data_IF_622260809119
#
_entry.id   IF_622260809119
#
_cell.length_a   1.000
_cell.length_b   1.000
_cell.length_c   1.000
_cell.angle_alpha   90.00
_cell.angle_beta   90.00
_cell.angle_gamma   90.00
#
_symmetry.space_group_name_H-M   'P 1'
#
loop_
_entity.id
_entity.type
_entity.pdbx_description
1 polymer ?
#
# COMPACT_ATOMS: atom_id res chain seq x y z
N UNK A 1 19.58 -0.90 27.61
CA UNK A 1 20.88 0.26 27.08
C UNK A 1 20.71 0.96 25.86
N UNK A 2 19.68 1.76 26.06
CA UNK A 2 18.88 2.63 24.85
C UNK A 2 20.07 3.63 24.09
N UNK A 3 20.45 3.38 23.18
CA UNK A 3 21.23 4.18 22.24
C UNK A 3 21.09 6.38 21.82
N UNK A 4 21.57 6.60 22.75
CA UNK A 4 21.18 8.16 22.50
C UNK A 4 22.06 8.74 21.79
N UNK A 5 22.21 8.61 20.28
CA UNK A 5 23.44 8.86 19.97
C UNK A 5 22.53 9.12 18.35
N UNK A 6 21.28 9.40 18.21
CA UNK A 6 20.82 9.72 16.79
C UNK A 6 19.65 10.93 16.26
N UNK A 7 19.49 11.40 17.51
CA UNK A 7 18.43 12.57 17.19
C UNK A 7 19.15 13.85 17.38
N UNK A 8 20.22 14.10 16.50
CA UNK A 8 21.02 14.94 16.03
C UNK A 8 21.16 15.36 14.80
N UNK A 9 20.27 15.58 13.73
CA UNK A 9 21.00 16.04 12.45
C UNK A 9 19.53 16.73 11.63
N UNK A 10 18.49 17.03 12.54
CA UNK A 10 17.53 18.10 11.68
C UNK A 10 17.66 19.66 12.46
N UNK A 11 18.89 19.99 11.94
CA UNK A 11 19.11 21.64 12.31
C UNK A 11 18.17 22.77 12.85
N UNK A 12 17.17 22.18 13.37
CA UNK A 12 16.05 23.48 14.09
C UNK A 12 16.47 23.88 15.17
N UNK A 13 17.24 24.52 15.57
CA UNK A 13 17.44 25.08 17.09
C UNK A 13 16.22 25.91 16.69
N UNK A 14 14.83 25.69 17.54
CA UNK A 14 13.87 26.40 18.27
C UNK A 14 14.42 26.90 19.65
N UNK A 15 14.62 28.39 18.99
CA UNK A 15 15.22 29.20 19.89
C UNK A 15 14.07 28.78 21.13
N UNK A 16 13.67 28.35 21.99
CA UNK A 16 12.91 28.81 23.22
C UNK A 16 12.92 30.00 23.77
N UNK A 17 13.66 30.64 23.92
CA UNK A 17 14.14 31.76 24.73
C UNK A 17 13.07 33.05 23.93
N UNK A 18 13.18 32.71 22.52
CA UNK A 18 12.35 33.45 21.81
C UNK A 18 10.46 33.62 22.01
N UNK A 19 10.37 32.05 22.08
CA UNK A 19 8.89 32.42 22.19
C UNK A 19 8.31 32.31 24.10
N UNK A 20 9.28 32.18 24.86
CA UNK A 20 9.11 32.82 26.31
C UNK A 20 9.06 33.91 26.55
N UNK A 21 9.52 34.76 26.20
CA UNK A 21 10.26 36.15 26.66
C UNK A 21 8.98 37.38 25.66
N UNK A 22 8.37 36.94 25.18
CA UNK A 22 7.13 37.82 24.71
C UNK A 22 6.71 38.37 25.97
N UNK A 23 6.08 39.88 25.97
CA UNK A 23 5.70 40.44 26.98
C UNK A 23 4.25 40.65 26.60
N UNK A 24 3.18 39.46 26.22
CA UNK A 24 2.53 39.40 26.02
C UNK A 24 0.58 40.26 26.75
N UNK A 25 -0.04 41.49 26.03
CA UNK A 25 -1.09 41.60 26.80
C UNK A 25 -2.43 40.86 26.88
N UNK A 26 -2.11 40.14 27.82
CA UNK A 26 -3.17 39.09 27.98
C UNK A 26 -4.82 39.86 28.48
N UNK A 27 -5.12 41.10 27.78
CA UNK A 27 -6.16 41.66 28.29
C UNK A 27 -6.66 41.99 26.53
N UNK A 28 -5.89 41.57 25.26
CA UNK A 28 -6.13 41.80 24.24
C UNK A 28 -6.63 40.22 23.52
N UNK A 29 -7.23 40.33 22.63
CA UNK A 29 -6.42 39.47 21.52
C UNK A 29 -5.32 38.78 21.38
N UNK A 30 -4.26 37.61 21.27
CA UNK A 30 -3.44 37.17 21.02
C UNK A 30 -2.75 37.99 19.38
N UNK A 31 -1.68 38.31 19.25
CA UNK A 31 -0.98 38.17 18.01
C UNK A 31 -1.23 37.71 17.04
N UNK A 32 -1.70 37.77 15.67
CA UNK A 32 -1.42 36.96 14.74
C UNK A 32 0.29 35.90 14.82
N UNK A 33 0.38 35.05 14.58
CA UNK A 33 1.54 33.76 14.42
C UNK A 33 1.66 33.29 13.49
N UNK A 34 2.70 33.44 12.95
CA UNK A 34 2.98 32.82 11.78
C UNK A 34 2.97 31.10 12.17
N UNK A 35 1.93 30.66 12.64
CA UNK A 35 1.95 28.81 12.58
C UNK A 35 2.55 28.18 11.80
N UNK A 36 3.86 27.16 12.14
CA UNK A 36 4.15 26.20 11.24
C UNK A 36 2.61 25.30 10.92
N UNK A 37 2.65 25.31 9.31
CA UNK A 37 1.31 24.83 8.69
C UNK A 37 1.27 23.32 9.39
N UNK A 38 1.81 22.44 9.97
CA UNK A 38 1.70 21.29 10.82
C UNK A 38 0.57 21.41 11.94
N UNK A 39 0.10 22.60 12.60
CA UNK A 39 -1.06 22.55 13.56
C UNK A 39 -2.80 23.70 12.71
N UNK A 40 -2.82 23.23 12.37
CA UNK A 40 -4.36 24.08 11.80
C UNK A 40 -5.01 23.91 12.59
N UNK A 41 -5.72 25.11 13.49
CA UNK A 41 -6.81 25.03 14.88
C UNK A 41 -7.78 25.05 14.02
N UNK A 42 -8.05 25.05 12.71
CA UNK A 42 -9.49 25.08 12.52
C UNK A 42 -10.43 23.54 12.60
N UNK A 43 -11.66 23.64 12.90
CA UNK A 43 -12.33 22.27 13.45
C UNK A 43 -13.47 22.56 12.00
N UNK A 44 -13.49 21.94 10.92
CA UNK A 44 -14.26 21.75 10.02
C UNK A 44 -14.34 21.01 9.42
N UNK A 45 -15.98 20.50 9.02
CA UNK A 45 -16.22 19.28 9.03
C UNK A 45 -17.48 19.10 7.92
N UNK A 46 -16.73 19.58 6.76
CA UNK A 46 -17.18 20.01 5.49
C UNK A 46 -17.21 18.82 4.73
N UNK A 47 -17.09 17.52 4.70
CA UNK A 47 -17.56 16.21 4.02
C UNK A 47 -17.91 15.52 5.30
N UNK A 48 -19.26 15.29 4.70
CA UNK A 48 -20.28 14.30 6.08
C UNK A 48 -19.83 12.88 5.28
N UNK A 49 -20.01 12.71 4.22
CA UNK A 49 -19.69 11.33 3.51
C UNK A 49 -18.02 10.75 3.90
N UNK A 50 -17.40 11.43 3.88
CA UNK A 50 -16.02 10.89 4.37
C UNK A 50 -15.76 10.93 5.70
N UNK A 51 -16.28 11.57 6.82
CA UNK A 51 -16.70 11.58 7.64
C UNK A 51 -17.59 10.13 8.38
N UNK A 52 -18.59 10.01 7.62
CA UNK A 52 -19.38 8.64 7.68
C UNK A 52 -18.77 7.32 7.52
N UNK A 53 -17.35 7.22 6.42
CA UNK A 53 -16.12 6.19 6.30
C UNK A 53 -15.08 6.32 7.64
N UNK A 54 -14.98 7.18 8.18
CA UNK A 54 -13.93 7.42 9.21
C UNK A 54 -14.87 6.72 9.91
N UNK A 55 -16.26 7.11 10.74
CA UNK A 55 -17.11 6.31 11.44
C UNK A 55 -17.21 4.90 11.30
N UNK A 56 -17.09 4.39 10.48
CA UNK A 56 -17.37 2.91 9.70
C UNK A 56 -15.98 2.30 10.21
N UNK A 57 -14.56 3.16 9.64
CA UNK A 57 -13.36 2.53 9.50
C UNK A 57 -12.96 2.12 11.30
N UNK A 58 -13.46 3.08 11.92
CA UNK A 58 -13.28 2.65 13.45
C UNK A 58 -14.54 1.65 14.12
N UNK A 59 -15.68 1.28 13.88
CA UNK A 59 -16.81 0.38 14.15
C UNK A 59 -16.32 -0.93 13.59
N UNK A 60 -15.60 -1.03 12.49
CA UNK A 60 -15.17 -2.50 11.42
C UNK A 60 -13.74 -2.53 12.16
N UNK A 61 -13.24 -1.68 13.00
CA UNK A 61 -11.77 -2.02 13.48
C UNK A 61 -11.72 -3.29 13.71
N UNK A 62 -10.94 -3.82 13.31
CA UNK A 62 -10.91 -6.21 13.55
C UNK A 62 -9.06 -5.74 14.16
N UNK A 63 -8.48 -6.55 15.20
CA UNK A 63 -7.94 -7.08 15.63
C UNK A 63 -6.90 -8.31 14.87
N UNK A 64 -5.93 -8.44 14.33
CA UNK A 64 -5.58 -9.49 13.50
C UNK A 64 -5.21 -10.66 14.75
N UNK A 65 -5.10 -10.23 15.86
CA UNK A 65 -4.76 -11.47 16.94
C UNK A 65 -5.74 -12.03 17.42
N UNK A 66 -6.82 -11.93 17.00
CA UNK A 66 -8.36 -12.36 17.21
C UNK A 66 -8.95 -13.40 16.51
N UNK A 67 -8.16 -13.15 15.17
CA UNK A 67 -8.04 -13.98 14.13
C UNK A 67 -8.08 -15.65 14.83
N UNK A 68 -8.84 -16.87 14.88
CA UNK A 68 -8.46 -18.20 15.56
C UNK A 68 -6.92 -18.74 14.66
N UNK A 69 -5.64 -18.40 14.82
CA UNK A 69 -4.79 -18.82 14.41
C UNK A 69 -4.17 -20.29 15.59
N UNK A 70 -5.14 -20.19 16.48
CA UNK A 70 -4.92 -22.10 17.10
C UNK A 70 -5.52 -23.18 16.51
N UNK A 71 -6.82 -22.46 15.33
CA UNK A 71 -7.19 -23.42 14.02
C UNK A 71 -6.24 -24.22 13.11
N UNK A 72 -4.92 -22.97 13.08
CA UNK A 72 -4.36 -23.31 11.42
C UNK A 72 -3.09 -24.22 12.42
N UNK A 73 -3.04 -25.83 12.09
CA UNK A 73 -2.44 -26.40 12.39
C UNK A 73 -1.30 -26.27 11.69
N UNK A 74 -0.30 -26.33 11.73
CA UNK A 74 1.18 -26.24 11.01
C UNK A 74 1.33 -27.99 10.74
N UNK A 75 1.14 -29.05 11.05
CA UNK A 75 1.28 -30.23 11.28
C UNK A 75 0.11 -30.65 10.00
N UNK A 76 -0.93 -30.22 9.51
CA UNK A 76 -1.81 -30.55 8.93
C UNK A 76 -1.41 -30.70 7.52
N UNK A 77 0.08 -29.69 7.38
CA UNK A 77 0.75 -29.29 6.08
C UNK A 77 2.31 -29.73 5.78
N UNK A 78 2.40 -30.31 4.88
CA UNK A 78 3.77 -30.75 3.98
C UNK A 78 4.78 -29.53 3.92
N UNK A 79 6.25 -29.79 4.30
CA UNK A 79 7.29 -28.76 4.41
C UNK A 79 6.86 -28.43 3.00
N UNK A 80 6.50 -28.76 1.98
CA UNK A 80 6.46 -27.51 0.47
C UNK A 80 5.27 -26.87 0.58
N UNK A 81 4.37 -27.70 1.63
CA UNK A 81 3.03 -26.41 1.10
C UNK A 81 2.95 -25.12 2.42
N UNK A 82 3.65 -25.70 4.03
CA UNK A 82 4.35 -25.06 4.52
C UNK A 82 4.83 -23.62 3.76
N UNK A 83 6.39 -23.81 3.40
CA UNK A 83 6.95 -23.04 2.42
C UNK A 83 6.06 -22.45 1.60
N UNK A 84 5.20 -22.92 0.27
CA UNK A 84 4.70 -22.25 -0.74
C UNK A 84 3.89 -21.28 0.18
N UNK A 85 2.75 -21.57 0.86
CA UNK A 85 2.18 -20.99 2.44
C UNK A 85 2.72 -19.58 2.93
N UNK A 86 4.28 -19.71 2.99
CA UNK A 86 4.73 -19.41 4.14
C UNK A 86 4.95 -17.68 2.79
N UNK A 87 5.52 -18.28 1.89
CA UNK A 87 6.29 -17.26 0.86
C UNK A 87 5.46 -16.57 0.28
N UNK A 88 3.58 -16.85 -0.57
CA UNK A 88 2.68 -16.23 -0.53
C UNK A 88 2.34 -14.83 0.57
N UNK A 89 2.48 -15.41 2.04
CA UNK A 89 2.11 -14.20 2.53
C UNK A 89 2.90 -13.40 3.03
N UNK A 90 4.12 -13.83 3.23
CA UNK A 90 5.29 -12.86 2.90
C UNK A 90 5.27 -11.86 1.59
N UNK A 91 4.77 -12.51 0.59
CA UNK A 91 4.48 -11.49 -0.73
C UNK A 91 3.74 -10.35 -0.45
N UNK A 92 3.13 -10.52 0.13
CA UNK A 92 1.44 -10.15 0.66
C UNK A 92 1.39 -9.02 1.35
N UNK A 93 2.67 -8.98 2.24
CA UNK A 93 3.05 -8.38 3.72
C UNK A 93 4.02 -7.49 3.06
N UNK A 94 4.64 -7.85 2.15
CA UNK A 94 5.93 -6.85 1.33
C UNK A 94 4.87 -5.79 0.39
N UNK A 95 3.72 -5.89 0.07
CA UNK A 95 2.86 -5.26 -0.78
C UNK A 95 1.79 -4.49 0.32
N UNK A 96 1.23 -4.77 1.54
CA UNK A 96 1.01 -4.11 2.35
C UNK A 96 1.89 -3.26 3.40
N UNK A 97 3.00 -3.87 3.89
CA UNK A 97 3.80 -2.75 4.36
C UNK A 97 4.29 -1.41 3.10
N UNK A 98 4.06 -1.66 2.32
CA UNK A 98 4.95 -0.24 1.66
C UNK A 98 3.43 0.60 1.84
N UNK A 99 2.09 0.74 2.26
CA UNK A 99 1.10 1.62 2.26
C UNK A 99 1.29 2.24 3.41
N UNK A 100 1.59 2.30 4.78
CA UNK A 100 1.64 2.92 5.90
C UNK A 100 2.55 4.29 5.41
N UNK A 101 4.20 3.95 5.10
CA UNK A 101 4.93 5.55 5.12
C UNK A 101 3.95 6.51 3.83
N UNK A 102 3.86 5.74 2.99
CA UNK A 102 3.28 6.66 1.81
C UNK A 102 1.46 7.22 2.35
N UNK A 103 0.54 6.63 3.09
CA UNK A 103 -0.38 7.75 3.31
C UNK A 103 -0.23 8.19 4.54
N UNK A 104 0.92 7.75 5.51
CA UNK A 104 1.61 8.85 6.72
C UNK A 104 2.01 10.39 6.17
N UNK A 105 2.80 10.17 5.16
CA UNK A 105 3.44 11.03 4.14
C UNK A 105 2.14 12.23 3.70
N UNK A 106 0.97 11.47 2.85
CA UNK A 106 0.41 12.09 2.40
C UNK A 106 -0.38 13.26 3.64
N UNK A 107 -1.08 12.22 4.84
CA UNK A 107 -1.72 12.91 6.03
C UNK A 107 -0.99 13.95 6.73
N UNK A 108 0.28 14.09 6.47
CA UNK A 108 1.51 14.95 6.87
C UNK A 108 1.26 16.20 5.84
N UNK A 109 1.25 15.85 4.48
CA UNK A 109 0.72 16.91 3.40
C UNK A 109 -0.60 17.69 4.07
N UNK A 110 -1.62 16.94 4.12
CA UNK A 110 -2.94 17.27 4.38
C UNK A 110 -2.80 18.04 5.53
N UNK A 111 -2.04 18.33 6.90
CA UNK A 111 -1.92 19.04 7.52
C UNK A 111 -1.18 20.34 7.38
N UNK A 112 -0.58 20.17 6.30
CA UNK A 112 0.72 21.44 5.74
C UNK A 112 -0.10 22.38 4.95
N UNK A 113 -1.34 22.06 4.41
CA UNK A 113 -2.25 22.88 3.57
C UNK A 113 -3.46 22.64 3.97
N UNK A 114 -3.74 23.13 5.03
CA UNK A 114 -4.84 22.60 5.93
C UNK A 114 -5.91 22.25 5.28
N UNK A 115 -6.21 21.21 5.04
CA UNK A 115 -6.90 20.38 4.17
C UNK A 115 -8.37 19.72 5.24
N UNK A 116 -9.72 20.13 4.38
CA UNK A 116 -10.32 19.23 5.34
C UNK A 116 -10.35 17.94 6.41
N UNK A 117 -10.92 18.69 7.65
CA UNK A 117 -10.44 17.26 9.24
C UNK A 117 -11.10 15.97 8.57
N UNK A 118 -12.11 15.73 7.72
CA UNK A 118 -11.77 14.42 7.53
C UNK A 118 -11.38 13.50 6.29
N UNK A 119 -10.46 14.40 5.35
CA UNK A 119 -9.06 13.59 4.43
C UNK A 119 -8.53 13.91 5.61
N UNK A 120 -8.08 14.79 6.61
CA UNK A 120 -6.82 13.96 7.48
C UNK A 120 -7.30 12.38 8.18
N UNK A 121 -8.30 12.53 8.89
CA UNK A 121 -8.85 11.52 9.72
C UNK A 121 -8.88 10.08 8.66
N UNK A 122 -9.28 9.88 7.40
CA UNK A 122 -9.34 8.74 6.55
C UNK A 122 -7.87 8.45 6.72
N UNK A 123 -6.80 9.72 6.15
CA UNK A 123 -5.56 9.14 6.00
C UNK A 123 -4.94 8.30 7.17
N UNK A 124 -5.32 8.93 8.36
CA UNK A 124 -4.83 7.96 10.21
C UNK A 124 -5.41 6.62 9.81
N UNK A 125 -6.74 6.37 9.27
CA UNK A 125 -7.45 5.40 9.56
C UNK A 125 -6.57 4.27 8.18
N UNK A 126 -6.25 4.92 7.53
CA UNK A 126 -5.61 4.22 6.13
C UNK A 126 -4.03 3.29 6.67
N UNK A 127 -3.69 4.15 7.49
CA UNK A 127 -2.53 3.98 7.94
C UNK A 127 -2.38 2.88 9.10
N UNK A 128 -3.51 3.10 9.63
CA UNK A 128 -3.81 2.29 10.94
C UNK A 128 -3.94 0.82 9.96
N UNK A 129 -4.70 0.64 9.05
CA UNK A 129 -5.16 -0.46 8.26
C UNK A 129 -4.39 -1.20 7.56
N UNK A 130 -3.31 -0.75 7.21
CA UNK A 130 -2.08 -1.25 6.45
C UNK A 130 -1.22 -1.35 7.69
N UNK A 131 -1.11 -0.80 8.15
CA UNK A 131 -0.36 -1.56 9.60
C UNK A 131 -0.69 -2.83 10.06
N UNK A 132 -2.48 -3.22 10.34
CA UNK A 132 -2.77 -4.57 10.80
C UNK A 132 -3.03 -5.35 9.25
N UNK A 133 -3.06 -4.92 8.28
CA UNK A 133 -2.55 -5.71 7.21
C UNK A 133 -1.42 -6.45 6.87
N UNK A 134 -0.38 -5.80 7.35
CA UNK A 134 0.99 -6.57 7.41
C UNK A 134 1.25 -7.08 8.57
N UNK A 135 0.55 -6.73 9.55
CA UNK A 135 0.59 -7.00 11.09
C UNK A 135 -0.01 -9.01 10.54
N UNK A 136 -1.38 -9.26 9.78
CA UNK A 136 -1.92 -10.30 10.01
C UNK A 136 -1.12 -11.64 8.91
N UNK A 137 -0.89 -10.80 8.04
CA UNK A 137 0.16 -11.20 6.79
C UNK A 137 1.60 -12.35 7.77
N UNK A 138 2.15 -11.09 8.10
CA UNK A 138 3.13 -12.03 8.95
C UNK A 138 3.03 -13.05 10.05
N UNK A 139 1.67 -12.70 10.34
CA UNK A 139 1.22 -13.99 11.58
C UNK A 139 0.74 -15.28 10.95
N UNK A 140 0.12 -14.93 9.50
CA UNK A 140 0.13 -16.11 9.10
C UNK A 140 1.72 -16.60 8.33
N UNK A 141 1.99 -15.88 8.36
CA UNK A 141 3.43 -16.44 7.83
C UNK A 141 3.92 -17.52 8.59
N UNK A 142 4.42 -16.30 9.99
CA UNK A 142 5.08 -16.81 10.87
C UNK A 142 4.70 -18.50 11.49
N UNK A 143 3.00 -18.51 11.70
CA UNK A 143 2.15 -19.71 11.66
C UNK A 143 2.90 -20.63 11.22
N UNK A 144 2.89 -20.96 9.57
CA UNK A 144 3.36 -22.02 9.30
C UNK A 144 5.13 -22.05 9.22
N UNK A 145 5.67 -21.51 9.03
CA UNK A 145 7.24 -21.20 8.73
C UNK A 145 7.60 -20.15 9.92
N UNK A 146 7.78 -19.95 11.24
CA UNK A 146 8.52 -19.23 12.11
C UNK A 146 9.62 -18.61 11.89
N UNK A 147 9.60 -17.32 11.74
CA UNK A 147 11.47 -16.77 11.17
C UNK A 147 11.12 -16.37 10.05
N UNK A 148 10.52 -17.23 8.60
CA UNK A 148 10.89 -17.22 7.26
C UNK A 148 11.79 -16.09 7.08
N UNK A 149 11.19 -14.71 7.16
CA UNK A 149 12.27 -13.45 6.36
C UNK A 149 13.09 -13.24 7.70
N UNK A 150 13.25 -14.00 8.72
CA UNK A 150 14.42 -13.09 9.83
C UNK A 150 15.12 -14.72 10.65
N UNK A 151 15.78 -15.31 10.02
CA UNK A 151 16.56 -16.66 10.37
C UNK A 151 16.03 -17.88 10.08
N UNK A 152 14.44 -18.32 9.45
CA UNK A 152 14.33 -19.67 8.97
C UNK A 152 15.43 -20.31 8.48
N UNK A 153 15.81 -21.17 8.86
CA UNK A 153 16.50 -22.25 8.10
C UNK A 153 16.07 -22.86 7.12
N UNK A 154 16.39 -22.89 5.89
CA UNK A 154 15.70 -23.51 4.62
C UNK A 154 16.24 -25.10 5.27
N UNK A 155 15.55 -26.39 4.73
CA UNK A 155 15.95 -27.59 5.37
C UNK A 155 16.02 -28.12 3.88
N UNK A 156 15.65 -27.71 2.13
CA UNK A 156 15.88 -28.36 0.87
C UNK A 156 16.15 -27.15 0.03
N UNK A 157 16.32 -27.81 -1.50
CA UNK A 157 16.58 -27.18 -2.31
C UNK A 157 15.78 -25.81 -2.55
N UNK A 158 14.24 -26.71 -2.26
CA UNK A 158 13.07 -25.87 -2.57
C UNK A 158 12.57 -24.82 -1.59
N UNK A 159 13.02 -25.03 -0.70
CA UNK A 159 13.14 -23.93 0.53
C UNK A 159 13.72 -23.01 0.15
N UNK A 160 15.28 -23.40 -0.31
CA UNK A 160 16.35 -22.38 -0.75
C UNK A 160 15.90 -21.36 -1.86
N UNK A 161 14.77 -21.71 -2.65
CA UNK A 161 14.50 -21.17 -3.97
C UNK A 161 13.40 -20.37 -3.41
N UNK A 162 12.51 -20.57 -2.55
CA UNK A 162 11.35 -20.32 -2.32
C UNK A 162 12.27 -18.52 -1.06
N UNK A 163 13.11 -18.93 -0.49
CA UNK A 163 13.31 -17.74 0.54
C UNK A 163 14.62 -17.17 -0.51
N UNK A 164 15.28 -17.50 -1.37
CA UNK A 164 15.97 -16.62 -2.54
C UNK A 164 14.85 -15.70 -3.08
N UNK A 165 13.90 -16.12 -3.76
CA UNK A 165 12.72 -15.18 -4.73
C UNK A 165 12.25 -14.09 -3.59
N UNK A 166 11.71 -14.79 -2.18
CA UNK A 166 11.25 -13.39 -1.91
C UNK A 166 12.09 -12.57 -1.43
N UNK A 167 13.66 -12.43 -1.13
CA UNK A 167 14.59 -11.66 -1.27
C UNK A 167 14.65 -11.15 -1.99
N UNK A 168 14.77 -11.44 -3.25
CA UNK A 168 14.20 -10.52 -4.84
C UNK A 168 13.99 -9.79 -4.90
N UNK A 169 12.34 -10.27 -4.09
CA UNK A 169 10.67 -9.37 -4.43
C UNK A 169 11.03 -8.16 -3.19
N UNK A 170 12.01 -8.33 -2.01
CA UNK A 170 11.99 -7.28 -1.02
C UNK A 170 13.00 -6.64 -1.68
N UNK A 171 14.36 -6.84 -2.18
CA UNK A 171 15.35 -5.96 -2.49
C UNK A 171 14.48 -4.87 -3.91
N UNK A 172 14.16 -5.90 -4.85
CA UNK A 172 13.00 -5.19 -5.78
C UNK A 172 12.25 -4.04 -5.28
N UNK A 173 11.34 -4.09 -4.37
CA UNK A 173 10.68 -3.06 -3.57
C UNK A 173 11.21 -2.21 -2.85
N UNK A 174 12.44 -2.72 -2.19
CA UNK A 174 13.20 -1.45 -1.39
C UNK A 174 13.89 -0.40 -2.98
N UNK A 175 13.96 -0.85 -3.99
CA UNK A 175 14.14 -0.10 -5.04
C UNK A 175 13.75 0.99 -5.59
N UNK A 176 12.73 0.64 -5.78
CA UNK A 176 11.13 1.08 -5.97
C UNK A 176 10.84 2.19 -5.16
N UNK A 177 10.43 1.48 -4.64
CA UNK A 177 10.43 2.84 -3.14
C UNK A 177 11.23 4.04 -2.97
N UNK A 178 12.79 3.37 -3.08
CA UNK A 178 13.93 4.54 -3.25
C UNK A 178 13.79 5.59 -4.22
N UNK A 179 13.50 4.53 -5.58
CA UNK A 179 13.33 6.00 -6.57
C UNK A 179 12.06 6.30 -6.68
N UNK A 180 10.84 6.01 -6.55
CA UNK A 180 9.32 6.19 -6.31
C UNK A 180 9.25 7.37 -5.60
N UNK A 181 9.90 7.26 -4.08
CA UNK A 181 9.28 8.27 -2.94
C UNK A 181 10.17 8.80 -2.99
N UNK A 182 11.48 9.10 -3.13
CA UNK A 182 12.58 10.36 -3.78
C UNK A 182 11.62 11.22 -4.71
N UNK A 183 10.89 11.00 -5.99
CA UNK A 183 10.01 11.59 -7.17
C UNK A 183 8.45 11.80 -6.46
N UNK A 184 7.99 10.97 -5.88
CA UNK A 184 6.39 10.90 -5.63
C UNK A 184 6.12 11.43 -4.31
N UNK A 185 7.15 11.81 -3.09
CA UNK A 185 6.81 12.46 -2.01
C UNK A 185 6.85 14.06 -2.29
N UNK A 186 7.06 14.10 -3.34
CA UNK A 186 7.50 15.65 -3.57
C UNK A 186 6.05 16.45 -4.30
N UNK A 187 5.19 15.64 -4.31
CA UNK A 187 3.72 15.60 -4.63
C UNK A 187 2.84 15.81 -4.07
N UNK A 188 1.62 16.79 -4.23
CA UNK A 188 0.85 16.74 -3.26
C UNK A 188 -0.31 15.93 -3.29
N UNK A 189 -0.88 15.51 -1.77
CA UNK A 189 -1.81 14.92 -1.84
C UNK A 189 -2.90 14.05 -2.74
N UNK A 190 -3.28 14.74 -3.41
CA UNK A 190 -3.93 14.88 -4.51
C UNK A 190 -3.61 14.04 -5.54
N UNK A 191 -2.28 14.13 -5.96
CA UNK A 191 -1.82 13.88 -6.49
C UNK A 191 -1.14 11.99 -6.10
N UNK A 192 -0.73 11.54 -4.80
CA UNK A 192 -0.56 10.94 -4.44
C UNK A 192 -1.84 9.97 -4.49
N UNK A 193 -3.08 10.39 -3.99
CA UNK A 193 -4.29 9.94 -3.66
C UNK A 193 -4.66 9.47 -4.79
N UNK A 194 -4.96 10.25 -5.92
CA UNK A 194 -5.31 9.79 -6.95
C UNK A 194 -4.88 8.70 -7.48
N UNK A 195 -3.06 7.88 -7.59
CA UNK A 195 -2.16 7.17 -7.85
C UNK A 195 -2.61 5.76 -6.98
N UNK A 196 -3.12 5.54 -6.04
CA UNK A 196 -3.16 4.85 -4.98
C UNK A 196 -4.71 4.16 -5.66
N UNK A 197 -5.46 5.07 -5.68
CA UNK A 197 -6.61 4.07 -6.50
C UNK A 197 -6.51 3.24 -7.12
N UNK A 198 -5.55 3.29 -7.90
CA UNK A 198 -5.64 0.98 -8.37
C UNK A 198 -4.97 1.14 -8.13
N UNK A 199 -3.77 0.75 -6.71
CA UNK A 199 -3.64 -0.11 -6.10
C UNK A 199 -4.97 -0.76 -5.52
N UNK A 200 -4.84 0.23 -4.51
CA UNK A 200 -6.33 -0.37 -3.57
C UNK A 200 -7.40 -1.15 -3.99
N UNK A 201 -7.97 -0.63 -5.67
CA UNK A 201 -8.67 -1.38 -6.51
C UNK A 201 -8.11 -2.87 -6.60
N UNK A 202 -6.94 -3.19 -7.24
CA UNK A 202 -6.23 -4.16 -7.19
C UNK A 202 -6.42 -5.42 -6.22
N UNK A 203 -5.74 -4.31 -5.20
CA UNK A 203 -5.74 -4.99 -3.99
C UNK A 203 -7.34 -5.50 -2.94
N UNK A 204 -8.27 -4.88 -3.44
CA UNK A 204 -10.22 -4.73 -3.11
C UNK A 204 -9.53 -6.46 -3.50
N UNK A 205 -9.86 -6.45 -5.20
CA UNK A 205 -10.39 -6.96 -5.42
C UNK A 205 -9.43 -8.78 -5.50
N UNK A 206 -8.05 -8.71 -5.39
CA UNK A 206 -7.40 -9.41 -5.01
C UNK A 206 -7.70 -10.33 -3.63
N UNK A 207 -7.74 -9.98 -2.56
CA UNK A 207 -8.15 -10.25 -1.28
C UNK A 207 -9.42 -11.17 -1.26
N UNK A 208 -10.89 -9.99 -1.69
CA UNK A 208 -12.02 -10.54 -2.08
C UNK A 208 -12.08 -11.76 -2.56
N UNK A 209 -11.53 -11.72 -3.89
CA UNK A 209 -11.40 -13.19 -4.46
C UNK A 209 -10.55 -14.24 -3.61
N UNK A 210 -9.39 -13.95 -3.29
CA UNK A 210 -8.53 -14.92 -2.86
C UNK A 210 -9.50 -15.59 -1.84
N UNK A 211 -10.07 -14.61 -1.20
CA UNK A 211 -11.40 -15.14 0.52
C UNK A 211 -12.06 -15.98 0.09
N UNK A 212 -13.08 -15.86 -0.67
CA UNK A 212 -13.81 -16.98 -1.94
C UNK A 212 -13.80 -18.19 -1.83
N UNK A 213 -11.90 -18.36 -2.45
CA UNK A 213 -11.16 -19.45 -3.01
C UNK A 213 -10.56 -19.94 -1.53
N UNK A 214 -10.25 -19.41 -0.51
CA UNK A 214 -9.64 -20.01 0.50
C UNK A 214 -10.54 -21.28 1.42
N UNK A 215 -10.24 -22.08 1.46
CA UNK A 215 -10.55 -23.79 1.78
C UNK A 215 -10.29 -23.44 3.95
N UNK A 216 -9.37 -22.36 4.32
CA UNK A 216 -9.10 -22.35 5.87
C UNK A 216 -9.91 -21.64 6.17
N UNK A 217 -10.53 -21.92 7.60
CA UNK A 217 -11.26 -20.37 8.20
C UNK A 217 -10.37 -19.38 8.34
N UNK A 218 -9.08 -19.48 9.42
CA UNK A 218 -8.53 -18.73 9.34
C UNK A 218 -7.91 -17.77 8.36
N UNK A 219 -7.64 -18.44 7.23
CA UNK A 219 -7.30 -17.66 5.88
C UNK A 219 -8.35 -16.89 5.66
N UNK A 220 -9.24 -17.40 5.31
CA UNK A 220 -10.72 -16.81 5.22
C UNK A 220 -11.27 -15.53 5.58
N UNK A 221 -11.03 -15.75 7.17
CA UNK A 221 -11.28 -14.22 7.90
C UNK A 221 -9.92 -13.33 7.58
N UNK A 222 -9.02 -14.00 7.38
CA UNK A 222 -7.75 -12.69 7.42
C UNK A 222 -8.04 -11.99 6.15
N UNK A 223 -8.80 -12.82 5.05
CA UNK A 223 -8.30 -12.48 3.58
C UNK A 223 -9.74 -11.44 3.55
N UNK A 224 -10.69 -11.84 4.18
CA UNK A 224 -12.36 -11.28 4.43
C UNK A 224 -11.95 -9.63 4.76
N UNK A 225 -10.89 -9.94 5.88
CA UNK A 225 -10.97 -8.96 6.76
C UNK A 225 -10.13 -7.35 5.86
N UNK A 226 -8.77 -8.18 5.41
CA UNK A 226 -8.30 -7.05 4.56
C UNK A 226 -9.23 -6.32 3.12
N UNK A 227 -9.60 -7.54 2.53
CA UNK A 227 -10.69 -6.99 1.48
C UNK A 227 -11.39 -5.86 2.15
N UNK A 228 -12.80 -5.73 3.04
CA UNK A 228 -13.56 -4.94 3.35
C UNK A 228 -12.65 -3.60 3.78
N UNK A 229 -11.66 -3.95 4.43
CA UNK A 229 -10.60 -2.36 4.98
C UNK A 229 -10.31 -2.12 3.37
N UNK A 230 -9.88 -2.73 2.27
CA UNK A 230 -9.72 -2.54 0.61
C UNK A 230 -10.67 -1.33 0.09
N UNK A 231 -12.04 -1.98 0.51
CA UNK A 231 -12.95 -1.39 0.30
C UNK A 231 -13.17 0.29 0.34
N UNK A 232 -12.88 -0.04 1.85
CA UNK A 232 -13.18 1.35 2.39
C UNK A 232 -11.90 2.38 1.73
N UNK A 233 -10.81 2.51 1.59
CA UNK A 233 -10.26 2.99 0.95
C UNK A 233 -10.10 3.24 0.00
N UNK A 234 -10.59 2.17 -1.14
CA UNK A 234 -10.95 2.39 -2.14
C UNK A 234 -12.16 3.83 -2.30
N UNK A 235 -13.17 3.35 -1.76
CA UNK A 235 -14.20 4.01 -1.08
C UNK A 235 -14.06 6.05 -0.87
N UNK A 236 -12.39 5.94 -0.12
CA UNK A 236 -12.51 6.99 0.37
C UNK A 236 -11.84 8.01 -0.89
N UNK A 237 -10.73 7.28 -1.83
CA UNK A 237 -9.95 7.73 -3.10
C UNK A 237 -11.18 7.82 -3.72
N UNK A 238 -11.98 7.39 -4.37
CA UNK A 238 -13.17 8.14 -5.11
C UNK A 238 -13.95 9.83 -4.56
N UNK A 239 -14.37 9.45 -3.87
CA UNK A 239 -14.69 10.86 -2.63
C UNK A 239 -13.73 11.98 -2.88
N UNK A 240 -12.54 11.46 -2.47
CA UNK A 240 -11.14 12.61 -2.61
C UNK A 240 -11.34 12.67 -4.04
N UNK A 241 -10.89 11.92 -4.94
CA UNK A 241 -11.10 12.64 -6.22
C UNK A 241 -11.41 13.21 -6.77
N UNK A 242 -13.01 12.95 -6.81
CA UNK A 242 -14.06 14.34 -6.79
C UNK A 242 -14.31 15.47 -6.53
N UNK A 243 -13.79 15.67 -5.22
CA UNK A 243 -13.29 16.55 -4.20
C UNK A 243 -12.20 17.50 -5.08
N UNK A 244 -11.33 16.54 -6.01
CA UNK A 244 -10.17 17.56 -6.39
C UNK A 244 -9.87 17.64 -7.47
N UNK A 245 -10.28 17.08 -8.27
CA UNK A 245 -10.59 16.65 -10.03
C UNK A 245 -10.91 18.18 -10.47
N UNK A 246 -11.76 18.63 -10.44
CA UNK A 246 -11.51 19.82 -10.72
C UNK A 246 -10.86 20.84 -10.72
N UNK A 247 -9.36 20.76 -9.91
CA UNK A 247 -8.23 21.63 -9.30
C UNK A 247 -7.08 21.01 -9.74
N UNK A 248 -7.08 19.61 -10.66
CA UNK A 248 -6.14 19.17 -11.10
C UNK A 248 -5.84 20.35 -12.49
N UNK A 249 -4.49 20.71 -12.21
CA UNK A 249 -3.42 21.13 -13.47
C UNK A 249 -3.74 20.04 -14.63
N UNK A 250 -3.37 20.48 -15.63
CA UNK A 250 -3.16 19.67 -16.79
C UNK A 250 -1.75 18.82 -16.41
N UNK A 251 -0.41 19.49 -15.99
CA UNK A 251 0.58 18.84 -15.56
C UNK A 251 -0.09 17.35 -13.69
N UNK A 252 -0.54 18.60 -13.12
CA UNK A 252 -1.14 17.29 -12.39
C UNK A 252 -1.68 15.85 -13.06
N UNK A 253 -2.82 15.95 -13.79
CA UNK A 253 -3.27 15.11 -14.61
C UNK A 253 -2.27 13.93 -15.19
N UNK A 254 -0.91 14.56 -15.76
CA UNK A 254 0.14 13.81 -16.87
C UNK A 254 1.07 13.32 -15.40
N UNK A 255 1.12 13.65 -14.30
CA UNK A 255 1.68 13.21 -12.91
C UNK A 255 0.90 11.73 -12.33
N UNK A 256 -0.39 12.09 -12.40
CA UNK A 256 -1.78 11.18 -12.33
C UNK A 256 -1.64 9.73 -13.37
N UNK A 257 -1.05 10.26 -13.89
CA UNK A 257 -0.80 8.83 -15.42
C UNK A 257 0.49 8.43 -14.92
N UNK A 258 1.36 9.00 -15.03
CA UNK A 258 2.59 8.66 -14.56
C UNK A 258 2.44 7.73 -13.34
N UNK A 259 2.25 8.32 -12.21
CA UNK A 259 1.90 7.23 -10.77
C UNK A 259 1.24 6.23 -11.19
N UNK A 260 0.52 5.81 -11.94
CA UNK A 260 -0.80 5.28 -11.62
C UNK A 260 0.21 4.01 -12.50
N UNK A 261 1.14 4.41 -13.98
CA UNK A 261 1.69 3.28 -14.38
C UNK A 261 2.56 2.91 -13.27
N UNK A 262 3.24 3.47 -12.67
CA UNK A 262 4.72 3.25 -11.79
C UNK A 262 3.77 2.29 -10.32
N UNK A 263 2.95 2.61 -9.93
CA UNK A 263 2.01 1.70 -8.93
C UNK A 263 1.61 0.33 -9.73
N UNK A 264 0.82 0.31 -10.80
CA UNK A 264 0.95 -1.12 -11.29
C UNK A 264 1.52 -1.84 -11.66
N UNK A 265 3.14 -1.16 -11.86
CA UNK A 265 4.53 -2.05 -12.39
C UNK A 265 5.01 -2.63 -11.16
N UNK A 266 4.73 -2.02 -9.57
CA UNK A 266 5.01 -2.85 -8.39
C UNK A 266 4.12 -3.44 -8.43
N UNK A 267 3.24 -3.61 -8.53
CA UNK A 267 1.84 -4.81 -8.55
C UNK A 267 1.77 -5.59 -9.81
N UNK A 268 2.53 -5.66 -10.50
CA UNK A 268 2.63 -6.15 -11.29
C UNK A 268 3.36 -7.88 -11.04
N UNK A 269 4.59 -7.95 -10.07
CA UNK A 269 5.17 -8.72 -9.56
C UNK A 269 4.28 -10.20 -9.16
N UNK A 270 2.76 -9.66 -8.83
CA UNK A 270 1.97 -11.11 -8.51
C UNK A 270 1.43 -11.37 -10.26
N UNK A 271 1.26 -10.40 -10.64
CA UNK A 271 1.33 -11.27 -12.27
C UNK A 271 2.27 -11.98 -13.23
N UNK A 272 3.38 -12.06 -12.61
CA UNK A 272 4.27 -13.18 -13.20
C UNK A 272 4.58 -12.52 -14.70
N UNK A 273 4.46 -10.88 -14.82
CA UNK A 273 4.69 -10.41 -16.28
C UNK A 273 5.30 -8.82 -15.51
N UNK A 274 6.66 -8.62 -14.81
CA UNK A 274 6.79 -7.42 -14.27
C UNK A 274 7.57 -7.40 -15.70
N UNK A 275 7.89 -5.76 -15.89
CA UNK A 275 9.00 -5.86 -16.44
C UNK A 275 10.28 -5.95 -16.84
N UNK A 276 10.67 -6.90 -17.63
CA UNK A 276 12.09 -7.97 -16.99
C UNK A 276 13.24 -6.38 -16.92
N UNK A 277 13.37 -5.04 -17.88
CA UNK A 277 14.15 -4.02 -17.94
C UNK A 277 14.05 -3.38 -16.47
N UNK A 278 12.98 -3.79 -15.79
CA UNK A 278 12.32 -2.61 -14.60
C UNK A 278 13.05 -3.62 -13.20
N UNK A 279 12.60 -4.99 -13.63
CA UNK A 279 12.99 -5.84 -11.60
C UNK A 279 14.19 -6.89 -12.49
N UNK A 280 15.11 -6.39 -11.24
CA UNK A 280 16.55 -7.48 -11.45
C UNK A 280 15.92 -9.05 -10.54
N UNK A 281 15.58 -10.06 -11.43
CA UNK A 281 15.50 -10.89 -11.03
C UNK A 281 16.00 -12.21 -11.46
N UNK A 282 15.89 -13.08 -10.47
CA UNK A 282 17.14 -14.71 -10.82
C UNK A 282 16.04 -14.87 -11.74
N UNK A 283 17.31 -15.98 -13.20
CA UNK A 283 16.43 -16.34 -14.37
C UNK A 283 15.18 -17.63 -14.33
N UNK A 284 15.10 -17.76 -12.97
CA UNK A 284 14.19 -19.09 -12.44
C UNK A 284 13.12 -18.78 -11.50
N UNK A 285 13.42 -17.39 -11.28
CA UNK A 285 12.97 -16.50 -10.44
C UNK A 285 10.89 -17.09 -10.82
N UNK A 286 10.05 -16.96 -11.88
CA UNK A 286 9.24 -16.78 -12.34
C UNK A 286 8.58 -18.23 -12.25
N UNK A 287 9.31 -19.28 -12.69
CA UNK A 287 9.22 -20.63 -12.51
C UNK A 287 9.20 -21.39 -10.67
N UNK A 288 10.11 -20.75 -9.81
CA UNK A 288 10.01 -20.71 -8.49
C UNK A 288 8.57 -20.58 -8.07
N UNK A 289 8.33 -19.19 -8.48
CA UNK A 289 6.86 -18.02 -8.18
C UNK A 289 5.75 -18.65 -8.66
N UNK A 290 5.20 -19.64 -9.94
CA UNK A 290 4.51 -20.41 -10.21
C UNK A 290 4.50 -21.72 -9.11
N UNK A 291 5.23 -21.90 -8.97
CA UNK A 291 5.24 -23.65 -8.29
C UNK A 291 4.71 -23.30 -6.74
N UNK A 292 5.05 -21.63 -6.19
CA UNK A 292 5.09 -21.84 -5.12
C UNK A 292 2.99 -21.31 -4.73
N UNK A 293 3.09 -20.96 -6.10
CA UNK A 293 1.43 -20.22 -6.29
C UNK A 293 0.56 -21.68 -6.27
N UNK A 294 1.47 -23.01 -7.26
CA UNK A 294 0.28 -23.94 -7.23
C UNK A 294 0.09 -24.77 -5.99
N UNK A 295 1.07 -24.72 -5.08
CA UNK A 295 1.24 -25.67 -3.94
C UNK A 295 0.36 -24.75 -2.86
N UNK A 296 0.71 -23.59 -3.26
CA UNK A 296 -0.63 -22.92 -2.10
C UNK A 296 -1.79 -23.11 -2.16
N UNK A 297 -2.07 -22.77 -3.27
CA UNK A 297 -3.54 -23.14 -4.20
C UNK A 297 -4.27 -24.30 -3.49
N UNK A 298 -3.46 -25.17 -3.72
CA UNK A 298 -4.01 -26.46 -3.66
C UNK A 298 -3.88 -26.92 -2.25
N UNK A 299 -2.92 -26.35 -1.35
CA UNK A 299 -3.22 -25.98 0.33
C UNK A 299 -4.22 -25.57 1.08
N UNK A 300 -5.04 -24.47 0.25
CA UNK A 300 -6.15 -24.01 0.40
C UNK A 300 -5.97 -22.65 0.98
N UNK A 301 -5.25 -21.98 0.54
CA UNK A 301 -4.64 -20.56 1.17
C UNK A 301 -5.93 -19.63 -0.11
N UNK A 302 -6.33 -20.00 -1.04
CA UNK A 302 -7.56 -19.20 -2.17
C UNK A 302 -6.58 -18.29 -2.73
N UNK A 303 -5.15 -18.84 -3.48
CA UNK A 303 -4.42 -18.36 -4.21
C UNK A 303 -5.09 -18.20 -5.69
N UNK A 304 -5.08 -17.15 -6.42
CA UNK A 304 -5.84 -17.17 -7.68
C UNK A 304 -4.63 -17.57 -8.81
N UNK A 305 -4.97 -18.54 -9.92
CA UNK A 305 -3.96 -18.59 -10.90
C UNK A 305 -3.56 -16.97 -11.69
N UNK A 306 -2.64 -17.30 -12.53
CA UNK A 306 -2.31 -15.96 -13.62
C UNK A 306 -3.60 -15.58 -14.00
N UNK A 307 -3.82 -16.27 -14.56
CA UNK A 307 -5.39 -15.99 -15.59
C UNK A 307 -6.33 -15.40 -15.05
N UNK A 308 -6.58 -16.09 -13.47
CA UNK A 308 -7.77 -15.49 -13.12
C UNK A 308 -7.26 -13.84 -11.54
N UNK A 309 -6.31 -14.02 -11.73
CA UNK A 309 -5.78 -12.51 -11.36
C UNK A 309 -5.70 -11.56 -12.17
N UNK A 310 -5.06 -11.91 -13.69
CA UNK A 310 -5.14 -10.86 -14.63
C UNK A 310 -6.68 -10.64 -15.39
N UNK A 311 -7.30 -11.67 -15.31
CA UNK A 311 -9.26 -11.31 -15.87
C UNK A 311 -10.04 -10.67 -14.85
N UNK A 312 -9.40 -11.04 -13.51
CA UNK A 312 -10.08 -9.86 -11.96
C UNK A 312 -9.41 -8.47 -12.22
N UNK A 313 -8.37 -8.17 -12.11
CA UNK A 313 -7.56 -7.15 -12.67
C UNK A 313 -8.05 -6.48 -13.50
N UNK A 314 -8.12 -6.87 -14.72
CA UNK A 314 -8.20 -6.13 -16.04
C UNK A 314 -9.69 -5.87 -16.07
N UNK A 315 -10.74 -6.32 -15.62
CA UNK A 315 -11.66 -5.78 -15.49
C UNK A 315 -12.45 -4.96 -14.35
N UNK A 316 -11.09 -4.76 -13.12
CA UNK A 316 -11.48 -4.01 -11.92
C UNK A 316 -10.62 -2.61 -12.17
N UNK A 317 -9.49 -2.71 -13.37
CA UNK A 317 -8.77 -1.64 -13.58
C UNK A 317 -9.82 -0.93 -14.86
N UNK A 318 -10.24 -1.28 -15.57
CA UNK A 318 -11.23 -1.06 -16.71
C UNK A 318 -12.01 0.09 -16.35
N UNK A 319 -12.72 -0.27 -15.31
CA UNK A 319 -13.44 1.00 -14.26
C UNK A 319 -12.40 2.18 -13.87
N UNK A 320 -11.66 1.46 -13.50
CA UNK A 320 -10.78 2.92 -12.80
C UNK A 320 -10.36 3.57 -14.09
N UNK A 321 -10.47 3.05 -15.31
CA UNK A 321 -10.04 3.95 -16.44
C UNK A 321 -10.82 4.55 -16.81
N UNK A 322 -12.52 4.16 -17.29
CA UNK A 322 -13.23 4.96 -17.44
C UNK A 322 -13.60 5.79 -16.20
N UNK A 323 -13.51 6.02 -15.17
CA UNK A 323 -13.40 6.93 -14.25
C UNK A 323 -12.78 8.17 -14.59
N UNK A 324 -11.49 7.49 -14.73
CA UNK A 324 -9.96 8.49 -14.78
C UNK A 324 -10.43 9.31 -16.25
N UNK A 325 -10.95 8.55 -17.06
CA UNK A 325 -11.48 9.52 -18.64
C UNK A 325 -12.52 10.37 -17.93
N UNK A 326 -13.18 10.15 -17.10
CA UNK A 326 -14.60 10.71 -16.64
C UNK A 326 -13.73 12.35 -16.25
N UNK A 327 -12.95 12.59 -15.49
CA UNK A 327 -11.71 13.50 -14.95
C UNK A 327 -10.87 14.02 -15.83
N UNK A 328 -10.52 13.61 -17.50
CA UNK A 328 -9.94 14.24 -17.99
C UNK A 328 -8.71 13.78 -17.83
N UNK A 329 -8.14 12.27 -16.77
CA UNK A 329 -6.80 12.21 -16.66
C UNK A 329 -6.64 10.45 -17.91
N UNK A 330 -5.46 10.75 -18.62
CA UNK A 330 -5.42 10.01 -19.52
C UNK A 330 -4.79 8.59 -18.92
N UNK A 331 -5.59 7.29 -19.36
CA UNK A 331 -5.05 6.41 -18.63
C UNK A 331 -3.56 5.81 -18.87
N UNK A 332 -2.92 5.26 -18.24
CA UNK A 332 -1.60 4.25 -18.57
C UNK A 332 -2.15 3.05 -19.61
N UNK A 333 -0.93 3.11 -20.34
CA UNK A 333 -1.03 1.83 -21.08
C UNK A 333 -0.13 0.75 -19.63
N UNK A 334 -1.18 -0.81 -19.81
CA UNK A 334 -0.88 -1.54 -18.97
C UNK A 334 -1.14 -3.04 -19.84
N UNK A 335 0.19 -3.05 -20.27
CA UNK A 335 0.26 -4.29 -21.39
C UNK A 335 0.57 -5.43 -20.58
N UNK A 336 0.76 -5.71 -19.29
CA UNK A 336 0.63 -6.92 -18.70
C UNK A 336 -0.37 -7.87 -18.84
N UNK A 337 -1.71 -6.73 -18.61
CA UNK A 337 -3.01 -7.48 -18.11
C UNK A 337 -4.31 -6.80 -19.81
N UNK A 338 -3.15 -6.56 -20.89
CA UNK A 338 -3.85 -6.04 -22.01
C UNK A 338 -4.69 -4.63 -22.12
N UNK A 339 -4.30 -3.82 -21.15
CA UNK A 339 -5.24 -2.68 -21.40
C UNK A 339 -4.23 -1.64 -22.46
N UNK A 340 -5.01 -0.86 -23.05
CA UNK A 340 -4.01 0.16 -23.98
C UNK A 340 -4.00 1.74 -23.71
N UNK A 341 -3.49 2.46 -23.32
CA UNK A 341 -3.60 3.79 -22.91
C UNK A 341 -2.58 4.56 -23.60
N UNK A 342 -1.82 5.96 -22.65
CA UNK A 342 -0.81 6.69 -22.75
C UNK A 342 0.72 6.05 -22.53
N UNK A 343 1.45 5.52 -23.42
CA UNK A 343 2.76 5.17 -23.24
C UNK A 343 3.71 6.24 -21.93
N UNK A 344 3.95 5.36 -21.11
CA UNK A 344 4.75 5.50 -20.28
C UNK A 344 6.26 5.02 -20.19
N UNK A 345 7.14 5.71 -19.84
CA UNK A 345 8.26 4.83 -20.08
C UNK A 345 8.84 5.25 -18.16
N UNK A 346 10.04 4.25 -18.12
CA UNK A 346 10.84 4.71 -16.94
C UNK A 346 12.20 4.67 -17.21
N UNK A 347 12.64 5.55 -16.44
CA UNK A 347 13.96 5.81 -16.20
C UNK A 347 14.53 4.72 -15.05
N UNK A 348 15.61 3.83 -16.15
CA UNK A 348 16.27 2.61 -15.93
C UNK A 348 16.83 2.72 -14.54
N UNK A 349 17.74 3.86 -14.38
CA UNK A 349 18.09 4.20 -13.17
C UNK A 349 17.79 4.17 -12.14
N UNK A 350 16.79 5.33 -11.97
CA UNK A 350 15.74 6.15 -10.75
C UNK A 350 14.81 5.67 -10.60
N UNK A 351 14.27 4.57 -11.74
CA UNK A 351 12.83 3.96 -11.75
C UNK A 351 11.82 5.17 -11.28
N UNK A 352 12.05 6.15 -12.12
CA UNK A 352 10.72 7.49 -12.28
C UNK A 352 10.21 7.10 -13.42
N UNK A 353 9.00 7.26 -13.43
CA UNK A 353 8.14 7.27 -14.94
C UNK A 353 8.56 8.51 -15.54
N UNK A 354 8.50 8.25 -16.83
CA UNK A 354 8.83 9.67 -17.76
C UNK A 354 7.26 9.27 -19.14
N UNK A 355 7.43 10.46 -20.01
CA UNK A 355 7.02 10.60 -21.41
C UNK A 355 7.63 10.47 -22.34
#
# INVERSE_FOLDING_TARGET
MFCKKRFYSLGYKVNLKTILDENLDYTKDPPPIEIPNIYPVEWTVDNPKLMELFERAKREAWNPSNINWSSLDPRDYDDKQKTAMAYWWSLLANFENSGPPVFAKAMIHTFEIHEQDPVKKMFASIVMDECRHDECCMRACNKLCPYFLQGWKPKSTFDENALRNIKWVYYNGARYWKGYSTAYMKHSWPIIFSSFMLGERCAATLFSEMSKHSTHPAFTEALRNIAMDESRHLAFTWLGLQGVANKLTEEDKKMVTRQLRAGFTFLSMILYEPPKEFWKLPPNFLDVQRNMEGIARDAGLGVLSIEEKTTCWRNAILEVKRRMDEFGIEFPALPEIGITGKEVEFDEDTMIPTF
#
